data_IF_174371059130
#
_entry.id   IF_174371059130
#
_cell.length_a   1.000
_cell.length_b   1.000
_cell.length_c   1.000
_cell.angle_alpha   90.00
_cell.angle_beta   90.00
_cell.angle_gamma   90.00
#
_symmetry.space_group_name_H-M   'P 1'
#
loop_
_entity.id
_entity.type
_entity.pdbx_description
1 polymer ?
#
# COMPACT_ATOMS: atom_id res chain seq x y z
N UNK A 1 4.48 38.16 26.52
CA UNK A 1 4.97 38.56 25.17
C UNK A 1 6.29 37.87 24.98
N UNK A 2 6.32 36.76 23.68
CA UNK A 2 7.20 36.47 23.03
C UNK A 2 8.68 36.36 23.65
N UNK A 3 8.95 35.53 23.41
CA UNK A 3 9.35 33.80 22.24
C UNK A 3 9.86 33.18 22.89
N UNK A 4 9.56 31.73 22.21
CA UNK A 4 10.34 30.47 22.72
C UNK A 4 11.15 30.22 21.71
N UNK A 5 12.44 30.10 21.90
CA UNK A 5 13.55 29.94 20.91
C UNK A 5 13.70 28.64 20.33
N UNK A 6 12.80 27.85 19.33
CA UNK A 6 12.79 27.04 18.14
C UNK A 6 13.51 26.88 17.11
N UNK A 7 14.78 26.99 17.56
CA UNK A 7 15.86 26.92 16.17
C UNK A 7 17.32 26.42 16.83
N UNK A 8 17.63 25.25 17.43
CA UNK A 8 18.24 24.34 17.11
C UNK A 8 18.22 23.00 16.50
N UNK A 9 18.32 23.30 14.89
CA UNK A 9 18.35 22.62 13.78
C UNK A 9 19.97 22.14 14.02
N UNK A 10 20.21 20.80 14.47
CA UNK A 10 21.75 20.10 14.76
C UNK A 10 22.39 19.76 12.82
N UNK A 11 24.12 20.19 13.42
CA UNK A 11 24.49 19.91 11.60
C UNK A 11 23.98 18.74 11.50
N UNK A 12 23.79 17.98 11.84
CA UNK A 12 23.09 16.33 11.48
C UNK A 12 21.98 16.30 10.24
N UNK A 13 21.20 17.37 11.04
CA UNK A 13 20.06 17.61 10.02
C UNK A 13 19.55 18.52 9.05
N UNK A 14 20.87 19.71 9.26
CA UNK A 14 21.27 20.47 8.22
C UNK A 14 21.96 19.52 7.08
N UNK A 15 22.90 18.69 7.44
CA UNK A 15 23.38 17.91 6.05
C UNK A 15 22.46 16.88 5.77
N UNK A 16 21.73 16.58 6.34
CA UNK A 16 20.13 15.95 5.92
C UNK A 16 19.41 16.57 4.81
N UNK A 17 19.18 17.96 5.17
CA UNK A 17 18.46 18.78 4.12
C UNK A 17 19.06 19.04 2.93
N UNK A 18 20.18 19.07 2.90
CA UNK A 18 21.43 19.23 1.96
C UNK A 18 21.08 17.92 0.50
N UNK A 19 20.37 16.68 1.14
CA UNK A 19 20.85 15.43 0.29
C UNK A 19 19.22 15.49 -0.49
N UNK A 20 19.35 15.30 -1.98
CA UNK A 20 18.13 15.28 -2.68
C UNK A 20 16.70 14.98 -1.88
N UNK A 21 17.17 13.34 -1.58
CA UNK A 21 16.39 12.85 -0.73
C UNK A 21 15.94 13.14 0.95
N UNK A 22 16.77 13.74 1.06
CA UNK A 22 16.92 14.33 3.01
C UNK A 22 15.57 15.60 3.21
N UNK A 23 14.99 15.66 1.77
CA UNK A 23 13.80 16.95 1.47
C UNK A 23 12.56 16.08 1.98
N UNK A 24 12.95 14.77 1.87
CA UNK A 24 11.49 13.64 1.79
C UNK A 24 11.11 13.82 3.77
N UNK A 25 10.37 14.02 3.57
CA UNK A 25 9.81 13.78 5.69
C UNK A 25 9.60 11.99 5.79
N UNK A 26 10.22 12.19 6.88
CA UNK A 26 10.38 10.91 7.42
C UNK A 26 9.20 10.21 8.37
N UNK A 27 8.44 10.78 8.43
CA UNK A 27 7.01 10.83 9.50
C UNK A 27 6.10 10.31 8.58
N UNK A 28 6.32 10.45 7.12
CA UNK A 28 5.15 10.20 6.08
C UNK A 28 4.81 8.23 6.18
N UNK A 29 3.78 7.67 5.71
CA UNK A 29 3.40 6.64 5.99
C UNK A 29 4.48 5.77 4.70
N UNK A 30 4.93 4.53 4.98
CA UNK A 30 6.05 4.29 4.15
C UNK A 30 5.77 4.27 2.65
N UNK A 31 4.44 3.65 2.06
CA UNK A 31 3.97 4.04 0.57
C UNK A 31 3.92 5.42 0.41
N UNK A 32 3.71 6.42 0.74
CA UNK A 32 3.64 7.40 0.31
C UNK A 32 5.15 7.78 0.38
N UNK A 33 6.06 7.85 1.40
CA UNK A 33 7.34 7.98 1.15
C UNK A 33 8.35 7.03 0.29
N UNK A 34 7.92 6.05 -0.06
CA UNK A 34 8.61 5.26 -0.89
C UNK A 34 8.01 6.31 -2.26
N UNK A 35 6.95 6.12 -2.66
CA UNK A 35 6.45 7.37 -3.98
C UNK A 35 7.13 8.29 -4.46
N UNK A 36 7.23 9.18 -3.11
CA UNK A 36 8.33 10.27 -3.28
C UNK A 36 9.44 10.05 -3.10
N UNK A 37 10.13 9.04 -2.98
CA UNK A 37 11.96 9.11 -3.17
C UNK A 37 11.83 8.57 -4.87
N UNK A 38 10.77 7.23 -5.50
CA UNK A 38 11.14 7.04 -6.81
C UNK A 38 10.54 8.50 -7.68
N UNK A 39 9.74 9.20 -7.00
CA UNK A 39 9.15 10.35 -7.82
C UNK A 39 10.82 11.49 -7.76
N UNK A 40 11.07 11.27 -6.61
CA UNK A 40 12.29 12.62 -6.45
C UNK A 40 13.33 12.00 -7.18
N UNK A 41 13.94 10.60 -7.37
CA UNK A 41 14.84 9.99 -8.21
C UNK A 41 14.98 10.11 -9.75
N UNK A 42 13.36 9.83 -9.91
CA UNK A 42 13.18 10.15 -11.42
C UNK A 42 13.32 11.65 -12.38
N UNK A 43 13.38 12.67 -11.53
CA UNK A 43 13.20 13.59 -11.43
C UNK A 43 14.64 14.07 -11.91
N UNK A 44 15.61 13.75 -11.35
CA UNK A 44 16.96 13.27 -11.81
C UNK A 44 17.25 12.68 -13.19
N UNK A 45 16.77 11.83 -13.48
CA UNK A 45 17.36 11.07 -14.24
C UNK A 45 17.21 9.12 -14.15
N UNK A 46 17.16 9.29 -12.82
CA UNK A 46 17.56 8.12 -12.33
C UNK A 46 16.15 6.94 -12.32
N UNK A 47 15.87 6.90 -13.48
CA UNK A 47 14.49 5.81 -13.30
C UNK A 47 14.26 4.70 -14.68
N UNK A 48 13.43 3.96 -14.42
CA UNK A 48 12.81 3.14 -15.18
C UNK A 48 11.77 3.87 -16.06
N UNK A 49 11.51 4.49 -16.88
CA UNK A 49 10.36 5.74 -16.99
C UNK A 49 9.47 5.44 -18.24
N UNK A 50 9.28 4.24 -18.26
CA UNK A 50 8.36 3.63 -19.12
C UNK A 50 7.99 2.23 -18.66
N UNK A 51 6.87 2.06 -18.34
CA UNK A 51 5.87 0.54 -17.69
C UNK A 51 6.62 -0.77 -18.07
N UNK A 52 7.43 -0.95 -18.93
CA UNK A 52 7.80 -2.38 -19.59
C UNK A 52 9.27 -2.59 -18.20
N UNK A 53 9.62 -1.14 -18.45
CA UNK A 53 11.14 -1.20 -17.32
C UNK A 53 10.94 -1.82 -15.79
N UNK A 54 10.07 -1.17 -15.22
CA UNK A 54 9.35 -1.67 -14.22
C UNK A 54 9.03 -2.83 -13.80
N UNK A 55 8.20 -3.38 -14.77
CA UNK A 55 7.08 -4.67 -14.65
C UNK A 55 8.58 -5.72 -15.21
N UNK A 56 9.47 -5.30 -15.87
CA UNK A 56 10.73 -6.25 -15.62
C UNK A 56 11.26 -6.72 -14.62
N UNK A 57 11.60 -4.97 -13.59
CA UNK A 57 12.50 -5.13 -12.50
C UNK A 57 11.75 -5.76 -11.15
N UNK A 58 10.05 -6.14 -11.10
CA UNK A 58 8.71 -5.97 -10.12
C UNK A 58 8.80 -7.88 -10.90
N UNK A 59 9.61 -8.35 -12.15
CA UNK A 59 9.75 -9.86 -12.37
C UNK A 59 10.89 -10.62 -11.46
N UNK A 60 11.71 -9.43 -11.45
CA UNK A 60 12.94 -9.68 -11.10
C UNK A 60 13.04 -10.02 -9.46
N UNK A 61 12.45 -9.32 -8.69
CA UNK A 61 12.08 -8.96 -7.72
C UNK A 61 10.98 -10.25 -7.23
N UNK A 62 10.41 -10.67 -7.40
CA UNK A 62 9.71 -11.93 -7.61
C UNK A 62 10.43 -12.82 -7.43
N UNK A 63 11.52 -13.27 -8.27
CA UNK A 63 12.15 -14.04 -8.38
C UNK A 63 13.22 -14.61 -7.35
N UNK A 64 13.94 -13.32 -6.70
CA UNK A 64 14.61 -13.30 -5.59
C UNK A 64 13.46 -13.17 -4.32
N UNK A 65 12.05 -13.19 -4.23
CA UNK A 65 11.76 -13.57 -3.10
C UNK A 65 11.28 -15.03 -3.56
N UNK A 66 11.11 -15.55 -4.32
CA UNK A 66 10.57 -17.31 -4.43
C UNK A 66 12.31 -17.82 -3.75
N UNK A 67 13.57 -17.67 -4.32
CA UNK A 67 14.89 -17.93 -3.68
C UNK A 67 14.63 -17.90 -2.34
N UNK A 68 14.24 -16.41 -1.78
CA UNK A 68 14.19 -16.43 -0.39
C UNK A 68 13.52 -17.05 0.80
N UNK A 69 12.59 -17.71 0.27
CA UNK A 69 11.25 -18.63 0.64
C UNK A 69 12.28 -20.11 0.83
N UNK A 70 12.76 -20.33 -0.55
CA UNK A 70 13.67 -21.72 0.07
C UNK A 70 14.51 -21.31 0.88
N UNK A 71 14.73 -20.68 1.07
CA UNK A 71 16.41 -20.45 1.89
C UNK A 71 16.22 -20.67 3.20
N UNK A 72 14.84 -20.49 4.21
CA UNK A 72 14.81 -20.32 5.11
C UNK A 72 15.12 -19.27 6.00
N UNK A 73 15.86 -17.80 5.57
CA UNK A 73 16.57 -17.20 6.10
C UNK A 73 15.51 -15.86 6.37
N UNK A 74 14.66 -15.55 6.98
CA UNK A 74 13.41 -14.76 7.84
C UNK A 74 14.49 -13.18 7.26
N UNK A 75 15.54 -12.72 7.57
CA UNK A 75 15.71 -11.53 7.44
C UNK A 75 15.63 -11.30 5.83
N UNK A 76 16.19 -12.14 4.43
CA UNK A 76 16.10 -11.85 3.71
C UNK A 76 14.91 -12.05 3.26
N UNK A 77 14.02 -12.99 3.79
CA UNK A 77 12.68 -12.65 2.93
C UNK A 77 11.79 -11.82 3.74
N UNK A 78 12.44 -10.55 4.32
CA UNK A 78 11.91 -9.31 5.57
C UNK A 78 12.45 -8.24 3.78
N UNK A 79 13.83 -8.80 3.56
CA UNK A 79 14.16 -7.44 2.57
C UNK A 79 13.68 -7.67 0.97
N UNK A 80 13.52 -8.84 0.33
CA UNK A 80 12.53 -8.88 -0.55
C UNK A 80 11.20 -8.47 -0.29
N UNK A 81 10.38 -8.59 0.24
CA UNK A 81 8.99 -8.24 0.72
C UNK A 81 8.99 -6.98 0.98
N UNK A 82 9.91 -6.38 1.12
CA UNK A 82 10.60 -4.84 1.25
C UNK A 82 10.65 -4.23 -0.53
N UNK A 83 11.35 -4.93 -0.94
CA UNK A 83 12.07 -5.26 -2.55
C UNK A 83 10.10 -4.71 -3.53
N UNK A 84 9.53 -5.99 -3.19
CA UNK A 84 8.33 -6.23 -3.60
C UNK A 84 7.35 -4.78 -3.83
N UNK A 85 7.11 -4.54 -2.14
CA UNK A 85 6.32 -3.15 -2.17
C UNK A 85 6.88 -1.68 -2.67
N UNK A 86 8.24 -1.73 -2.44
CA UNK A 86 8.83 -0.58 -3.33
C UNK A 86 8.89 -0.63 -4.87
N UNK A 87 8.79 -1.75 -5.25
CA UNK A 87 8.25 -1.85 -7.08
C UNK A 87 7.57 -1.66 -7.23
N UNK A 88 6.19 -2.25 -6.57
CA UNK A 88 4.60 -2.21 -6.77
C UNK A 88 4.62 -0.63 -6.49
N UNK A 89 4.96 0.02 -5.70
CA UNK A 89 5.37 1.62 -5.33
C UNK A 89 5.41 2.39 -6.42
N UNK A 90 6.37 1.89 -7.03
CA UNK A 90 7.14 2.86 -8.39
C UNK A 90 6.07 2.22 -9.81
N UNK A 91 5.59 0.85 -9.93
CA UNK A 91 4.47 0.43 -11.21
C UNK A 91 3.47 1.50 -10.56
N UNK A 92 3.48 2.05 -9.28
CA UNK A 92 2.19 2.71 -8.95
C UNK A 92 2.20 4.23 -9.57
N UNK A 93 3.45 5.16 -8.89
CA UNK A 93 4.12 6.18 -9.95
C UNK A 93 4.18 6.07 -11.26
N UNK A 94 4.67 5.16 -11.87
CA UNK A 94 4.78 5.12 -13.71
C UNK A 94 3.16 5.42 -13.62
N UNK A 95 2.33 4.79 -13.69
CA UNK A 95 0.73 4.53 -14.20
C UNK A 95 0.04 5.62 -13.20
N UNK A 96 0.71 7.04 -12.92
CA UNK A 96 0.30 8.43 -12.41
C UNK A 96 -0.86 7.54 -11.06
N UNK A 97 -0.91 6.77 -10.25
CA UNK A 97 -1.55 6.51 -9.49
C UNK A 97 -1.33 6.64 -7.88
N UNK A 98 -1.20 7.14 -7.00
CA UNK A 98 -1.19 7.48 -5.58
C UNK A 98 -1.23 5.97 -4.60
N UNK A 99 -0.19 4.94 -4.35
CA UNK A 99 -0.49 3.64 -3.79
C UNK A 99 -1.19 4.03 -2.44
N UNK A 100 -0.51 4.99 -1.15
CA UNK A 100 -0.97 4.91 0.03
C UNK A 100 -2.39 5.08 -0.13
N UNK A 101 -2.87 5.83 -1.06
CA UNK A 101 -4.91 5.85 -1.65
C UNK A 101 -5.36 4.87 -2.14
N UNK A 102 -4.42 4.34 -3.33
CA UNK A 102 -4.97 2.88 -3.37
C UNK A 102 -5.33 1.94 -2.63
N UNK A 103 -4.28 1.41 -1.46
CA UNK A 103 -4.39 0.50 -0.54
C UNK A 103 -5.12 1.10 0.42
N UNK A 104 -5.43 2.32 0.97
CA UNK A 104 -6.60 3.15 1.90
C UNK A 104 -7.89 2.19 1.28
N UNK A 105 -8.29 2.63 -0.42
CA UNK A 105 -9.31 2.20 -0.41
C UNK A 105 -9.97 0.76 -0.79
N UNK A 106 -8.84 -0.30 -0.55
CA UNK A 106 -8.80 -1.59 -0.60
C UNK A 106 -8.64 -1.81 0.65
N UNK A 107 -8.37 -1.70 1.98
CA UNK A 107 -8.76 -1.51 3.30
C UNK A 107 -10.00 -1.43 3.51
N UNK A 108 -10.60 -0.22 3.25
CA UNK A 108 -11.98 0.20 2.91
C UNK A 108 -12.88 -0.87 2.74
N UNK A 109 -12.53 -1.13 1.48
CA UNK A 109 -13.33 -2.08 0.73
C UNK A 109 -13.73 -3.51 1.57
N UNK A 110 -12.29 -4.23 2.07
CA UNK A 110 -12.23 -5.52 2.99
C UNK A 110 -13.07 -5.36 4.21
N UNK A 111 -12.77 -4.36 5.01
CA UNK A 111 -13.60 -3.71 6.24
C UNK A 111 -15.32 -4.18 5.80
N UNK A 112 -15.76 -3.07 5.09
CA UNK A 112 -16.99 -3.17 4.80
C UNK A 112 -17.64 -4.77 4.35
N UNK A 113 -16.93 -5.58 3.93
CA UNK A 113 -17.08 -6.90 3.74
C UNK A 113 -17.30 -7.56 4.54
N UNK A 114 -16.20 -7.49 5.51
CA UNK A 114 -15.83 -8.27 6.31
C UNK A 114 -17.16 -8.11 7.52
N UNK A 115 -17.36 -6.91 7.53
CA UNK A 115 -18.29 -6.32 8.58
C UNK A 115 -19.85 -7.10 8.18
N UNK A 116 -19.87 -7.01 6.67
CA UNK A 116 -21.20 -7.73 6.58
C UNK A 116 -21.55 -9.61 6.23
N UNK A 117 -19.89 -9.76 6.37
CA UNK A 117 -20.02 -11.12 6.96
C UNK A 117 -20.24 -11.61 8.63
N UNK A 118 -19.85 -10.95 9.20
CA UNK A 118 -19.88 -10.60 10.74
C UNK A 118 -21.59 -10.24 11.49
N UNK A 119 -22.54 -9.31 10.33
CA UNK A 119 -23.63 -9.22 10.35
C UNK A 119 -24.60 -10.08 9.71
N UNK A 120 -24.05 -10.73 9.27
CA UNK A 120 -25.23 -12.36 8.47
C UNK A 120 -24.53 -13.44 9.41
N UNK A 121 -23.93 -13.49 9.70
CA UNK A 121 -23.62 -14.68 10.78
C UNK A 121 -24.46 -14.54 12.05
N UNK A 122 -24.42 -13.28 12.62
CA UNK A 122 -24.89 -12.50 13.84
C UNK A 122 -26.36 -12.88 13.48
N UNK A 123 -27.09 -12.56 12.76
CA UNK A 123 -28.28 -12.97 12.06
C UNK A 123 -28.90 -14.27 11.92
N UNK A 124 -27.87 -15.04 11.80
CA UNK A 124 -28.21 -16.80 11.87
C UNK A 124 -28.22 -17.09 12.81
N UNK A 125 -27.44 -16.58 13.90
CA UNK A 125 -27.51 -17.23 15.08
C UNK A 125 -25.91 -17.41 15.33
N UNK A 126 -25.12 -17.61 14.55
CA UNK A 126 -23.77 -18.25 14.38
C UNK A 126 -22.44 -16.68 14.65
N UNK A 127 -21.55 -17.03 15.15
CA UNK A 127 -20.48 -16.28 16.06
C UNK A 127 -18.93 -16.53 14.16
N UNK A 128 -18.38 -16.15 14.31
CA UNK A 128 -17.63 -16.50 13.03
C UNK A 128 -16.49 -17.59 13.55
N UNK A 129 -16.48 -18.24 14.22
CA UNK A 129 -15.72 -19.66 15.03
C UNK A 129 -16.47 -21.02 14.47
N UNK A 130 -17.96 -20.47 14.52
CA UNK A 130 -19.17 -21.37 14.10
C UNK A 130 -19.29 -21.44 12.35
N UNK A 131 -18.16 -20.54 11.81
CA UNK A 131 -18.52 -20.34 10.52
C UNK A 131 -16.98 -21.29 9.89
N UNK A 132 -17.43 -21.34 8.52
CA UNK A 132 -16.20 -22.25 7.92
C UNK A 132 -15.65 -21.27 6.51
N UNK A 133 -14.87 -21.53 5.90
CA UNK A 133 -13.98 -20.38 4.28
C UNK A 133 -15.36 -20.18 3.50
N UNK A 134 -15.64 -21.35 3.52
CA UNK A 134 -16.78 -21.34 1.67
C UNK A 134 -18.10 -20.39 2.22
N UNK A 135 -18.74 -20.63 3.58
CA UNK A 135 -19.69 -19.94 4.34
C UNK A 135 -19.54 -18.34 4.16
N UNK A 136 -18.20 -17.83 4.75
CA UNK A 136 -17.38 -16.49 4.82
C UNK A 136 -17.89 -15.80 3.52
N UNK A 137 -16.64 -17.05 2.30
CA UNK A 137 -16.75 -16.29 0.79
C UNK A 137 -18.02 -16.27 0.05
N UNK A 138 -19.25 -17.08 0.19
CA UNK A 138 -20.57 -17.08 -0.04
C UNK A 138 -21.14 -15.47 0.60
N UNK A 139 -20.69 -15.26 1.72
CA UNK A 139 -21.20 -13.86 2.03
C UNK A 139 -20.25 -12.70 1.62
N UNK A 140 -19.08 -12.51 1.18
CA UNK A 140 -18.21 -11.92 0.75
C UNK A 140 -19.06 -11.84 -1.03
N UNK A 141 -18.77 -12.55 -1.44
CA UNK A 141 -19.82 -12.28 -2.93
C UNK A 141 -21.15 -11.49 -2.64
N UNK A 142 -22.03 -12.38 -1.87
CA UNK A 142 -23.20 -11.15 -1.43
C UNK A 142 -22.65 -9.84 -1.29
N UNK A 143 -21.98 -9.50 -0.15
CA UNK A 143 -21.09 -8.14 0.37
C UNK A 143 -20.99 -7.07 -1.42
N UNK A 144 -20.22 -8.18 -1.91
CA UNK A 144 -19.54 -7.21 -3.29
C UNK A 144 -20.82 -7.06 -4.35
N UNK A 145 -21.79 -8.45 -4.11
CA UNK A 145 -22.85 -7.79 -4.96
C UNK A 145 -23.67 -6.52 -4.53
N UNK A 146 -24.21 -6.42 -3.29
CA UNK A 146 -24.73 -5.47 -2.63
C UNK A 146 -24.39 -4.05 -2.91
N UNK A 147 -22.68 -3.86 -2.97
CA UNK A 147 -21.80 -3.23 -3.34
C UNK A 147 -22.25 -2.31 -4.40
N UNK A 148 -21.53 -3.32 -5.49
CA UNK A 148 -22.05 -2.80 -7.16
C UNK A 148 -23.18 -2.59 -7.41
N UNK A 149 -24.14 -3.06 -6.95
CA UNK A 149 -25.87 -2.23 -6.80
C UNK A 149 -26.19 -0.65 -6.07
N UNK A 150 -25.39 -0.67 -5.23
CA UNK A 150 -25.56 0.33 -4.62
C UNK A 150 -24.34 1.85 -5.67
N UNK A 151 -23.57 1.12 -6.16
CA UNK A 151 -23.00 2.33 -7.07
C UNK A 151 -23.67 2.32 -8.05
N UNK A 152 -24.24 1.45 -8.87
CA UNK A 152 -25.00 2.11 -9.83
C UNK A 152 -26.44 2.43 -9.79
N UNK A 153 -26.95 2.30 -8.57
CA UNK A 153 -28.01 2.89 -8.07
C UNK A 153 -27.52 4.76 -8.54
N UNK A 154 -26.29 4.82 -7.57
CA UNK A 154 -25.92 6.42 -7.11
C UNK A 154 -26.09 6.97 -8.51
N UNK A 155 -24.93 6.01 -9.29
CA UNK A 155 -24.86 6.93 -10.90
C UNK A 155 -25.74 7.29 -11.45
N UNK A 156 -27.11 6.70 -11.30
CA UNK A 156 -28.56 6.48 -12.17
C UNK A 156 -29.01 8.14 -11.42
N UNK A 157 -28.55 8.09 -10.33
CA UNK A 157 -29.42 9.04 -9.69
C UNK A 157 -28.32 10.91 -9.95
N UNK A 158 -27.52 11.13 -10.86
CA UNK A 158 -26.75 12.30 -10.55
C UNK A 158 -26.67 12.14 -12.19
#
# INVERSE_FOLDING_TARGET
MMKKDSNRTTKREKMNRSSLLGRIPKDLPALRRAFLITKTVSGVGFDWPHLKGVLKKLKEELKEFHEALSSKNQNRLREEIGDLLFVLTNLSRVLGIDPEKALQTTIKKFIHRFQYIEKSLLKRGKGLQQSNLLEMDGLWEEAKRKEKKRVLKKRRAK
#
